data_IF_326916874610
#
_entry.id   IF_326916874610
#
_cell.length_a   1.000
_cell.length_b   1.000
_cell.length_c   1.000
_cell.angle_alpha   90.00
_cell.angle_beta   90.00
_cell.angle_gamma   90.00
#
_symmetry.space_group_name_H-M   'P 1'
#
loop_
_entity.id
_entity.type
_entity.pdbx_description
1 polymer ?
#
# COMPACT_ATOMS: atom_id res chain seq x y z
N UNK A 1 -25.08 -26.99 -4.98
CA UNK A 1 -24.42 -26.54 -4.16
C UNK A 1 -23.66 -25.58 -3.63
N UNK A 2 -23.54 -24.31 -3.87
CA UNK A 2 -22.10 -23.39 -3.41
C UNK A 2 -21.03 -23.59 -2.43
N UNK A 3 -21.66 -25.20 -1.89
CA UNK A 3 -20.37 -25.38 -1.00
C UNK A 3 -20.12 -24.36 0.23
N UNK A 4 -21.02 -23.27 0.69
CA UNK A 4 -20.58 -22.42 1.68
C UNK A 4 -20.44 -23.27 3.22
N UNK A 5 -19.53 -22.60 4.12
CA UNK A 5 -19.37 -23.28 5.23
C UNK A 5 -20.25 -22.37 6.31
N UNK A 6 -21.33 -23.20 6.67
CA UNK A 6 -22.28 -23.31 7.63
C UNK A 6 -21.60 -22.65 9.19
N UNK A 7 -21.88 -21.84 9.59
CA UNK A 7 -20.81 -21.96 11.45
C UNK A 7 -21.96 -21.51 12.37
N UNK A 8 -21.97 -22.50 13.46
CA UNK A 8 -22.79 -22.72 14.18
C UNK A 8 -22.55 -21.85 15.56
N UNK A 9 -23.42 -21.11 16.24
CA UNK A 9 -23.13 -20.25 17.51
C UNK A 9 -23.83 -20.30 18.60
N UNK A 10 -23.63 -20.45 19.82
CA UNK A 10 -25.23 -19.93 20.50
C UNK A 10 -25.52 -18.34 20.74
N UNK A 11 -26.37 -18.02 20.95
CA UNK A 11 -26.82 -16.22 21.19
C UNK A 11 -26.20 -16.28 22.57
N UNK A 12 -26.53 -15.35 23.13
CA UNK A 12 -26.71 -14.76 24.89
C UNK A 12 -27.88 -15.20 25.43
N UNK A 13 -28.93 -15.65 24.78
CA UNK A 13 -29.93 -16.38 24.95
C UNK A 13 -29.86 -18.32 25.20
N UNK A 14 -28.77 -18.25 24.71
CA UNK A 14 -28.76 -19.72 24.62
C UNK A 14 -29.07 -20.35 23.69
N UNK A 15 -29.63 -19.87 22.90
CA UNK A 15 -30.26 -20.57 21.46
C UNK A 15 -29.54 -20.75 20.61
N UNK A 16 -29.42 -22.16 20.16
CA UNK A 16 -28.19 -22.15 18.57
C UNK A 16 -28.91 -21.66 17.42
N UNK A 17 -28.02 -20.78 16.70
CA UNK A 17 -27.64 -19.67 15.94
C UNK A 17 -26.92 -20.33 14.75
N UNK A 18 -27.12 -20.19 13.12
CA UNK A 18 -26.48 -20.60 12.25
C UNK A 18 -26.33 -19.46 11.33
N UNK A 19 -24.99 -18.95 10.84
CA UNK A 19 -24.42 -18.13 9.59
C UNK A 19 -23.80 -18.48 8.75
N UNK A 20 -23.84 -17.95 7.50
CA UNK A 20 -22.85 -18.14 6.72
C UNK A 20 -21.48 -18.04 6.86
N UNK A 21 -20.45 -18.27 6.69
CA UNK A 21 -18.85 -17.63 6.72
C UNK A 21 -18.81 -16.50 5.88
N UNK A 22 -18.77 -15.59 6.27
CA UNK A 22 -18.81 -14.17 5.74
C UNK A 22 -16.86 -14.04 4.99
N UNK A 23 -16.33 -14.38 5.46
CA UNK A 23 -15.16 -14.53 4.72
C UNK A 23 -15.68 -15.49 3.40
N UNK A 24 -15.60 -16.65 3.48
CA UNK A 24 -15.66 -17.33 2.26
C UNK A 24 -16.74 -16.55 1.48
N UNK A 25 -17.84 -15.66 2.14
CA UNK A 25 -18.98 -14.77 1.37
C UNK A 25 -17.80 -13.80 0.30
N UNK A 26 -17.28 -12.97 0.96
CA UNK A 26 -16.37 -11.94 0.18
C UNK A 26 -15.25 -12.61 -0.25
N UNK A 27 -14.69 -13.69 -0.24
CA UNK A 27 -13.85 -14.18 -0.82
C UNK A 27 -14.59 -14.87 -2.52
N UNK A 28 -15.68 -15.32 -2.54
CA UNK A 28 -17.12 -15.37 -3.29
C UNK A 28 -17.16 -14.42 -4.28
N UNK A 29 -17.56 -13.38 -3.63
CA UNK A 29 -17.61 -12.05 -4.66
C UNK A 29 -16.48 -11.24 -5.08
N UNK A 30 -15.05 -11.36 -4.07
CA UNK A 30 -13.82 -10.42 -4.89
C UNK A 30 -13.54 -11.03 -6.34
N UNK A 31 -13.76 -13.24 -6.05
CA UNK A 31 -13.39 -13.66 -7.03
C UNK A 31 -14.71 -14.10 -8.26
N UNK A 32 -15.55 -12.98 -8.26
CA UNK A 32 -16.72 -13.16 -9.42
C UNK A 32 -16.18 -11.93 -10.32
N UNK A 33 -16.02 -12.55 -11.91
CA UNK A 33 -15.26 -11.10 -12.72
C UNK A 33 -16.39 -10.27 -12.41
N UNK A 34 -17.91 -11.16 -12.74
CA UNK A 34 -19.04 -9.48 -12.53
C UNK A 34 -19.12 -8.39 -11.84
N UNK A 35 -18.61 -8.64 -10.64
CA UNK A 35 -18.27 -8.07 -9.18
C UNK A 35 -16.98 -7.15 -9.02
N UNK A 36 -16.20 -8.22 -9.79
CA UNK A 36 -14.46 -7.50 -9.09
C UNK A 36 -14.49 -6.14 -9.92
N UNK A 37 -15.01 -5.58 -11.06
CA UNK A 37 -14.50 -4.11 -11.70
C UNK A 37 -15.34 -3.55 -11.24
N UNK A 38 -16.07 -3.09 -10.05
CA UNK A 38 -17.05 -3.11 -9.25
C UNK A 38 -16.54 -2.89 -7.73
N UNK A 39 -15.65 -3.39 -7.33
CA UNK A 39 -15.19 -3.13 -6.25
C UNK A 39 -13.80 -1.95 -6.00
N UNK A 40 -13.82 -1.60 -4.86
CA UNK A 40 -12.79 -0.40 -4.50
C UNK A 40 -11.83 -0.99 -3.60
N UNK A 41 -10.71 -0.83 -4.23
CA UNK A 41 -9.49 -1.10 -3.30
C UNK A 41 -8.78 -0.22 -2.52
N UNK A 42 -8.55 0.92 -3.21
CA UNK A 42 -7.91 2.11 -2.85
C UNK A 42 -8.83 3.40 -2.00
N UNK A 43 -8.75 3.96 -1.45
CA UNK A 43 -9.42 5.60 -1.30
C UNK A 43 -9.02 6.21 -2.22
N UNK A 44 -10.17 6.85 -2.38
CA UNK A 44 -10.12 8.43 -3.37
C UNK A 44 -10.23 9.63 -2.76
N UNK A 45 -9.31 10.30 -2.91
CA UNK A 45 -8.89 11.72 -2.94
C UNK A 45 -10.01 12.62 -3.71
N UNK A 46 -11.45 13.07 -2.86
CA UNK A 46 -11.85 14.20 -3.58
C UNK A 46 -11.97 15.95 -2.70
N UNK A 47 -11.06 15.82 -1.40
CA UNK A 47 -10.95 16.82 -0.95
C UNK A 47 -12.03 17.31 -0.41
N UNK A 48 -12.87 16.21 0.17
CA UNK A 48 -14.45 16.52 0.26
C UNK A 48 -16.05 16.65 -0.24
N UNK A 49 -15.54 16.88 -2.05
CA UNK A 49 -16.45 17.38 -2.47
C UNK A 49 -16.97 16.08 -3.12
N UNK A 50 -18.66 16.56 -3.59
CA UNK A 50 -18.96 14.97 -3.84
C UNK A 50 -19.06 13.64 -3.42
N UNK A 51 -18.94 13.68 -2.11
CA UNK A 51 -18.81 11.92 -1.48
C UNK A 51 -20.11 11.40 -1.70
N UNK A 52 -19.88 10.33 -2.45
CA UNK A 52 -21.39 9.30 -2.39
C UNK A 52 -20.29 8.33 -2.08
N UNK A 53 -19.27 7.73 -1.94
CA UNK A 53 -18.93 6.03 -1.62
C UNK A 53 -18.20 6.22 -0.60
N UNK A 54 -17.38 5.30 0.01
CA UNK A 54 -16.94 4.83 1.23
C UNK A 54 -15.50 4.99 1.20
N UNK A 55 -15.13 4.35 -0.14
CA UNK A 55 -13.60 4.97 -0.77
C UNK A 55 -13.38 6.48 -0.60
N UNK A 56 -14.33 7.20 -0.85
CA UNK A 56 -14.01 8.75 -1.20
C UNK A 56 -14.41 9.25 0.67
N UNK A 57 -14.47 8.43 1.60
CA UNK A 57 -14.38 9.05 2.99
C UNK A 57 -12.66 9.47 3.38
N UNK A 58 -13.04 10.01 4.42
CA UNK A 58 -11.60 10.74 5.20
C UNK A 58 -10.90 9.99 5.98
N UNK A 59 -11.87 8.82 6.23
CA UNK A 59 -11.30 7.50 7.27
C UNK A 59 -10.54 6.60 6.84
N UNK A 60 -11.15 6.20 5.58
CA UNK A 60 -10.24 5.31 4.89
C UNK A 60 -8.94 6.34 4.05
N UNK A 61 -9.22 7.38 4.00
CA UNK A 61 -7.38 7.84 3.09
C UNK A 61 -6.45 8.52 4.73
N UNK A 62 -6.96 9.01 5.60
CA UNK A 62 -6.16 9.50 6.33
C UNK A 62 -6.11 8.43 8.08
N UNK A 63 -7.27 7.64 8.29
CA UNK A 63 -7.16 7.17 9.55
C UNK A 63 -6.88 5.43 10.11
N UNK A 64 -7.22 5.05 9.11
CA UNK A 64 -6.79 3.50 8.73
C UNK A 64 -5.26 3.31 9.46
N UNK A 65 -4.90 2.68 10.04
CA UNK A 65 -3.63 1.87 10.40
C UNK A 65 -2.77 1.31 9.31
N UNK A 66 -1.36 1.80 9.37
CA UNK A 66 -0.42 0.81 7.92
C UNK A 66 -0.76 -0.81 7.72
N UNK A 67 -1.30 -1.54 8.85
CA UNK A 67 -1.58 -2.90 8.40
C UNK A 67 -3.29 -3.03 7.71
N UNK A 68 -3.97 -2.16 7.81
CA UNK A 68 -5.46 -2.03 7.38
C UNK A 68 -5.78 -1.80 5.83
N UNK A 69 -4.47 -1.24 5.13
CA UNK A 69 -4.94 -0.08 4.22
C UNK A 69 -4.44 -1.10 2.76
N UNK A 70 -4.63 -0.68 1.98
CA UNK A 70 -4.25 -1.55 0.81
C UNK A 70 -2.29 -1.51 0.57
N UNK A 71 -1.83 -2.75 0.80
CA UNK A 71 -0.42 -2.95 0.92
C UNK A 71 0.62 -2.81 -0.55
N UNK A 72 -0.30 -2.97 -1.43
CA UNK A 72 0.37 -3.05 -2.61
C UNK A 72 -0.24 -2.21 -4.06
N UNK A 73 0.53 -1.77 -5.17
CA UNK A 73 -0.23 -1.72 -6.09
C UNK A 73 0.40 -2.21 -7.47
N UNK A 74 -0.14 -2.91 -8.21
CA UNK A 74 0.36 -2.95 -9.60
C UNK A 74 0.49 -2.24 -10.84
N UNK A 75 1.47 -2.15 -11.16
CA UNK A 75 1.93 -0.84 -12.01
C UNK A 75 2.59 -1.87 -13.22
N UNK A 76 1.96 -2.13 -14.48
CA UNK A 76 2.67 -2.77 -15.60
C UNK A 76 2.77 -4.29 -15.06
N UNK A 77 3.96 -4.70 -15.17
CA UNK A 77 4.72 -5.99 -14.57
C UNK A 77 5.48 -6.02 -13.06
N UNK A 78 5.24 -4.87 -12.63
CA UNK A 78 5.64 -4.87 -11.33
C UNK A 78 4.80 -4.47 -9.90
N UNK A 79 5.29 -4.82 -8.77
CA UNK A 79 4.48 -4.65 -8.10
C UNK A 79 5.27 -3.91 -6.69
N UNK A 80 4.78 -2.66 -6.31
CA UNK A 80 5.23 -1.64 -5.22
C UNK A 80 4.73 -1.54 -3.72
N UNK A 81 5.56 -1.72 -2.79
CA UNK A 81 4.64 -2.15 -1.52
C UNK A 81 4.97 -1.15 -1.34
N UNK A 82 4.07 -0.42 -0.26
CA UNK A 82 4.28 0.24 1.06
C UNK A 82 5.44 0.35 1.66
N UNK A 83 6.36 1.29 2.18
CA UNK A 83 7.20 0.87 2.95
C UNK A 83 8.41 0.69 2.57
N UNK A 84 8.52 0.22 1.03
CA UNK A 84 9.30 -0.24 0.31
C UNK A 84 10.05 0.65 -0.42
N UNK A 85 11.50 0.92 -0.82
CA UNK A 85 11.79 1.76 -1.40
C UNK A 85 11.48 1.92 -3.18
N UNK A 86 11.83 2.82 -3.65
CA UNK A 86 10.78 2.77 -5.16
C UNK A 86 11.76 3.80 -5.43
N UNK A 87 12.78 3.52 -6.87
CA UNK A 87 12.99 4.14 -7.98
C UNK A 87 11.97 4.84 -9.04
N UNK A 88 12.12 6.25 -9.02
CA UNK A 88 11.30 6.83 -10.04
C UNK A 88 11.92 7.01 -11.36
N UNK A 89 11.22 7.26 -12.64
CA UNK A 89 11.77 7.80 -13.58
C UNK A 89 13.04 8.59 -13.78
N UNK A 90 12.71 9.88 -13.17
CA UNK A 90 13.60 11.00 -12.39
C UNK A 90 14.82 10.19 -11.62
N UNK A 91 15.11 9.46 -11.49
CA UNK A 91 15.95 8.40 -10.72
C UNK A 91 16.15 8.56 -9.40
N UNK A 92 15.02 9.64 -8.92
CA UNK A 92 14.83 9.76 -7.39
C UNK A 92 14.25 8.69 -6.84
N UNK A 93 15.31 8.48 -5.65
CA UNK A 93 14.17 7.19 -4.59
C UNK A 93 13.19 7.54 -3.76
N UNK A 94 12.63 6.78 -3.48
CA UNK A 94 11.17 7.44 -2.61
C UNK A 94 10.79 5.99 -1.93
N UNK A 95 9.91 6.23 -0.82
CA UNK A 95 8.71 5.40 0.20
C UNK A 95 7.72 5.55 0.12
N UNK A 96 6.91 4.69 -0.76
CA UNK A 96 5.39 4.90 -0.40
C UNK A 96 4.85 4.57 0.82
N UNK A 97 4.23 5.48 1.37
CA UNK A 97 3.50 5.69 2.25
C UNK A 97 1.67 5.12 2.56
N UNK A 98 1.67 5.93 1.47
CA UNK A 98 -0.48 5.83 1.16
C UNK A 98 -0.11 5.18 -0.43
N UNK A 99 -1.45 4.71 -0.61
CA UNK A 99 -1.60 4.41 -2.26
C UNK A 99 -2.94 4.85 -2.20
N UNK A 100 -3.41 5.72 -3.17
CA UNK A 100 -4.73 7.05 -3.38
C UNK A 100 -5.20 7.08 -4.55
N UNK A 101 -6.09 6.83 -4.82
CA UNK A 101 -6.60 7.45 -6.11
C UNK A 101 -7.12 8.94 -6.15
N UNK A 102 -6.64 9.70 -7.67
CA UNK A 102 -7.18 10.92 -7.34
C UNK A 102 -7.65 11.27 -8.84
N UNK A 103 -8.70 11.97 -9.30
CA UNK A 103 -8.88 12.70 -10.31
C UNK A 103 -8.92 10.89 -11.62
N UNK A 104 -9.01 10.04 -11.22
CA UNK A 104 -9.03 8.58 -12.02
C UNK A 104 -7.94 8.73 -12.41
N UNK A 105 -6.98 8.67 -11.65
CA UNK A 105 -5.21 8.36 -11.74
C UNK A 105 -4.97 7.87 -10.44
N UNK A 106 -3.68 7.06 -10.67
CA UNK A 106 -3.34 6.20 -9.33
C UNK A 106 -2.03 6.82 -8.91
N UNK A 107 -2.39 7.42 -7.09
CA UNK A 107 -1.04 8.31 -6.91
C UNK A 107 -0.48 7.67 -5.45
N UNK A 108 0.76 7.92 -5.18
CA UNK A 108 1.17 7.63 -3.53
C UNK A 108 1.53 8.70 -2.99
N UNK A 109 1.65 8.77 -1.71
CA UNK A 109 2.37 9.74 -0.69
C UNK A 109 3.49 9.17 -0.29
N UNK A 110 4.07 10.03 -0.66
CA UNK A 110 5.96 9.70 -0.70
C UNK A 110 6.71 10.26 -0.40
N UNK A 111 7.68 9.65 0.89
CA UNK A 111 8.71 10.20 1.77
C UNK A 111 10.38 10.11 1.05
N UNK A 112 11.28 11.45 0.58
CA UNK A 112 12.61 10.95 0.31
C UNK A 112 13.44 10.12 1.38
N UNK A 113 13.69 9.21 1.65
CA UNK A 113 14.70 8.23 2.36
C UNK A 113 15.83 9.23 2.79
N UNK A 114 16.36 9.33 4.03
CA UNK A 114 17.83 9.90 4.23
C UNK A 114 18.89 8.81 3.68
N UNK A 115 19.68 9.22 3.29
CA UNK A 115 20.71 8.30 2.77
C UNK A 115 22.29 8.55 3.24
N UNK A 116 22.29 7.57 4.01
CA UNK A 116 24.19 8.14 4.63
C UNK A 116 25.26 6.58 4.68
N UNK A 117 26.20 7.29 4.10
CA UNK A 117 27.33 6.18 4.32
C UNK A 117 27.70 5.43 5.62
N UNK A 118 27.73 4.51 5.86
CA UNK A 118 28.43 3.83 7.49
C UNK A 118 29.77 3.68 6.91
N UNK A 119 30.48 4.09 7.37
CA UNK A 119 32.02 4.92 7.56
C UNK A 119 32.65 3.59 7.19
N UNK A 120 32.03 2.81 8.47
CA UNK A 120 32.98 1.05 8.91
C UNK A 120 32.86 -0.07 8.09
N UNK A 121 31.95 0.60 7.13
CA UNK A 121 31.71 -0.56 6.20
C UNK A 121 31.51 -0.68 5.07
N UNK A 122 31.01 0.94 4.35
CA UNK A 122 31.39 1.52 3.30
C UNK A 122 29.58 0.82 2.52
N UNK A 123 29.13 0.61 3.37
CA UNK A 123 27.53 0.81 2.85
C UNK A 123 26.45 1.81 2.75
N UNK A 124 25.66 1.81 2.11
CA UNK A 124 24.64 2.80 2.10
C UNK A 124 23.07 2.20 3.15
N UNK A 125 23.25 3.29 4.26
CA UNK A 125 22.10 3.19 5.12
C UNK A 125 20.73 4.45 4.61
N UNK A 126 19.17 3.48 4.32
CA UNK A 126 18.68 4.19 3.66
C UNK A 126 17.52 4.39 5.26
N UNK A 127 17.52 5.80 5.43
CA UNK A 127 16.72 6.28 6.83
C UNK A 127 15.20 6.45 6.74
N UNK A 128 13.93 6.12 6.91
CA UNK A 128 12.68 6.06 7.03
C UNK A 128 12.33 6.88 7.84
N UNK A 129 11.67 7.84 7.66
CA UNK A 129 10.46 8.18 9.02
C UNK A 129 9.42 7.58 9.15
N UNK A 130 9.06 6.86 10.02
CA UNK A 130 7.99 6.22 10.41
C UNK A 130 6.62 7.27 11.05
N UNK A 131 5.44 6.50 10.79
CA UNK A 131 4.07 6.87 10.97
C UNK A 131 4.31 8.21 10.18
N UNK A 132 4.31 8.82 9.54
CA UNK A 132 4.37 9.64 8.96
C UNK A 132 2.36 9.90 8.70
N UNK A 133 1.53 10.83 9.17
CA UNK A 133 0.44 11.31 9.29
C UNK A 133 0.05 11.61 7.31
N UNK A 134 -1.01 11.18 6.83
CA UNK A 134 -1.09 11.95 5.12
C UNK A 134 -0.98 13.26 4.99
N UNK A 135 -1.49 14.32 6.43
CA UNK A 135 -1.20 15.60 5.78
C UNK A 135 0.13 16.06 5.98
N UNK A 136 1.25 15.05 6.50
CA UNK A 136 2.39 15.28 6.74
C UNK A 136 2.77 16.23 5.15
N UNK A 137 3.57 17.39 5.73
CA UNK A 137 4.56 18.64 4.49
C UNK A 137 5.86 17.37 4.02
N UNK A 138 5.97 16.56 4.69
CA UNK A 138 7.60 15.99 4.74
C UNK A 138 7.18 14.17 3.16
N UNK A 139 5.62 14.13 3.25
CA UNK A 139 4.82 13.42 2.02
C UNK A 139 4.44 14.13 1.05
N UNK A 140 5.13 13.96 -0.53
CA UNK A 140 4.76 14.34 -1.74
C UNK A 140 4.23 13.64 -2.26
N UNK A 141 2.83 13.85 -3.15
CA UNK A 141 2.17 13.15 -4.37
C UNK A 141 3.27 12.74 -5.40
N UNK A 142 3.29 11.33 -5.77
CA UNK A 142 4.06 11.12 -7.04
C UNK A 142 2.75 9.94 -7.66
N UNK A 143 2.79 10.07 -8.95
CA UNK A 143 1.64 9.60 -9.48
C UNK A 143 2.61 7.82 -9.48
N UNK A 144 2.17 6.88 -9.25
CA UNK A 144 2.26 5.27 -9.30
C UNK A 144 2.87 5.08 -11.03
N UNK A 145 2.28 6.27 -12.16
CA UNK A 145 2.97 5.82 -13.60
C UNK A 145 4.07 6.68 -13.43
N UNK A 146 5.07 7.22 -12.37
CA UNK A 146 6.49 7.88 -12.68
C UNK A 146 7.36 6.25 -11.73
N UNK A 147 6.71 5.88 -11.04
CA UNK A 147 7.63 4.29 -10.63
C UNK A 147 8.16 3.67 -11.89
N UNK A 148 9.82 2.83 -11.28
CA UNK A 148 10.66 2.36 -12.76
C UNK A 148 11.03 1.12 -11.95
N UNK A 149 11.30 1.12 -10.92
CA UNK A 149 12.08 -0.35 -10.20
C UNK A 149 11.81 -0.09 -8.69
N UNK A 150 11.36 -1.25 -8.67
CA UNK A 150 10.94 -2.03 -6.82
C UNK A 150 12.35 -2.01 -6.22
N UNK A 151 12.51 -2.05 -4.66
CA UNK A 151 14.00 -1.92 -4.37
C UNK A 151 15.06 -3.78 -5.15
N UNK A 152 14.28 -4.46 -4.67
CA UNK A 152 14.42 -6.07 -5.78
C UNK A 152 15.40 -6.27 -6.59
N UNK A 153 14.82 -4.98 -7.55
CA UNK A 153 15.65 -5.04 -8.88
C UNK A 153 16.16 -3.36 -8.96
N UNK A 154 16.64 -2.64 -7.74
CA UNK A 154 16.63 -1.41 -8.74
C UNK A 154 18.48 -1.61 -8.35
N UNK A 155 18.88 -0.53 -9.14
CA UNK A 155 20.57 -1.03 -9.62
C UNK A 155 21.21 0.50 -9.36
N UNK A 156 22.19 0.52 -8.72
CA UNK A 156 22.96 1.91 -8.47
C UNK A 156 24.03 2.01 -9.73
N UNK A 157 24.71 3.64 -10.31
CA UNK A 157 25.01 4.29 -11.36
C UNK A 157 26.33 2.96 -11.70
N UNK A 158 26.86 2.15 -11.05
CA UNK A 158 28.14 0.94 -11.50
C UNK A 158 27.38 -0.14 -12.22
N UNK A 159 25.75 -0.13 -11.86
CA UNK A 159 25.44 -1.59 -11.90
C UNK A 159 24.85 -2.67 -10.99
N UNK A 160 25.73 -2.33 -9.82
CA UNK A 160 24.91 -3.34 -8.64
C UNK A 160 24.11 -2.78 -7.63
N UNK A 161 23.48 -3.74 -7.30
CA UNK A 161 22.33 -3.86 -6.81
C UNK A 161 22.17 -2.88 -5.51
N UNK A 162 20.99 -2.04 -5.36
CA UNK A 162 21.13 -1.57 -4.09
C UNK A 162 20.61 -2.38 -2.99
N UNK A 163 19.98 -3.47 -2.86
CA UNK A 163 20.44 -4.29 -1.89
C UNK A 163 21.58 -4.53 -1.75
N UNK A 164 21.93 -4.87 -2.36
CA UNK A 164 23.89 -5.41 -1.87
C UNK A 164 24.60 -3.78 -1.07
N UNK A 165 24.45 -3.20 -2.09
CA UNK A 165 24.63 -1.82 -1.27
C UNK A 165 24.50 -1.32 -0.09
N UNK A 166 23.26 -1.52 0.48
CA UNK A 166 22.88 -1.42 1.36
C UNK A 166 22.44 -2.81 2.69
N UNK A 167 23.22 -3.73 2.26
CA UNK A 167 23.16 -5.13 3.74
C UNK A 167 21.54 -5.50 3.30
N UNK A 168 20.69 -5.05 2.28
CA UNK A 168 19.43 -5.57 2.78
C UNK A 168 18.41 -4.63 3.37
N UNK A 169 19.09 -3.67 4.17
CA UNK A 169 18.50 -3.23 5.20
C UNK A 169 17.65 -1.67 5.53
N UNK A 170 16.95 -1.16 5.67
CA UNK A 170 16.25 -0.22 5.47
C UNK A 170 16.07 0.34 7.38
N UNK A 171 16.75 1.49 7.45
CA UNK A 171 16.60 1.90 9.22
C UNK A 171 15.36 2.99 9.19
N UNK A 172 14.73 2.74 10.06
CA UNK A 172 13.48 3.48 10.52
C UNK A 172 13.83 4.59 12.02
N UNK A 173 13.40 5.73 11.62
CA UNK A 173 13.03 7.26 12.38
C UNK A 173 11.43 7.03 13.51
#
# INVERSE_FOLDING_TARGET
MLGLQVLSSQSVLNTPVHSLSLKQILALEISNPVVQPHIQYYPEMTDGQNVSQLNQSAKWLKELGPDTRAQMVRQGSHDYYLHELVQLHSTLIVVPTFFFEMGGEMYARCVTPIVNVDYTTGKLQFIVPKALPFTSSELRNVKVAEFLAEYTIMEAPDGTLMSEQSDNKLFGM
#
